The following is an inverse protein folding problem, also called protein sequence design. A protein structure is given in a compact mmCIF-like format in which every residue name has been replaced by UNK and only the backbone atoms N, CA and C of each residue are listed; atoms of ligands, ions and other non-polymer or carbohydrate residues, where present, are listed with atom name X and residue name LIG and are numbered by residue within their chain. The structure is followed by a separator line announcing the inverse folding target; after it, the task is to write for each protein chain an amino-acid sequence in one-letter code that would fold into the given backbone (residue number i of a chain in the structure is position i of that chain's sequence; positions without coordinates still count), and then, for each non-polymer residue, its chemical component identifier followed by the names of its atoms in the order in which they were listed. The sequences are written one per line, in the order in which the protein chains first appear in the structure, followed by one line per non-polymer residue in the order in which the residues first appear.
data_IF_347067113023
#
_entry.id   IF_347067113023
#
_cell.length_a   1.000
_cell.length_b   1.000
_cell.length_c   1.000
_cell.angle_alpha   90.00
_cell.angle_beta   90.00
_cell.angle_gamma   90.00
#
_symmetry.space_group_name_H-M   'P 1'
#
loop_
_entity.id
_entity.type
_entity.pdbx_description
1 polymer ?
#
# COMPACT_ATOMS: atom_id res chain seq x y z
N UNK A 1 7.45 0.25 -11.64
CA UNK A 1 5.87 0.28 -11.53
C UNK A 1 4.87 -0.30 -12.55
N UNK A 2 3.74 -0.82 -12.10
CA UNK A 2 2.39 -0.91 -12.85
C UNK A 2 1.58 0.10 -11.89
N UNK A 3 0.34 0.04 -12.92
CA UNK A 3 -0.78 1.43 -12.45
C UNK A 3 -1.99 0.77 -11.60
N UNK A 4 -2.07 0.62 -10.51
CA UNK A 4 -3.13 0.15 -9.96
C UNK A 4 -4.81 0.60 -10.22
N UNK A 5 -5.49 -0.55 -10.29
CA UNK A 5 -7.27 0.36 -10.60
C UNK A 5 -7.49 0.27 -9.81
N UNK A 6 -8.56 1.63 -9.77
CA UNK A 6 -9.30 2.26 -8.68
C UNK A 6 -10.84 1.35 -8.90
N UNK A 7 -10.99 1.31 -7.55
CA UNK A 7 -12.24 0.11 -7.98
C UNK A 7 -13.66 0.85 -7.27
N UNK A 8 -13.43 2.22 -6.64
CA UNK A 8 -14.85 2.79 -6.46
C UNK A 8 -14.18 4.58 -6.49
N UNK A 9 -14.93 5.29 -7.96
CA UNK A 9 -14.89 6.43 -8.35
C UNK A 9 -15.77 7.45 -7.77
N UNK A 10 -16.21 6.67 -7.00
CA UNK A 10 -17.71 7.45 -5.97
C UNK A 10 -16.80 7.81 -4.77
N UNK A 11 -15.97 7.28 -3.98
CA UNK A 11 -15.20 7.34 -2.99
C UNK A 11 -13.68 8.51 -3.73
N UNK A 12 -13.41 9.76 -2.52
CA UNK A 12 -12.17 11.09 -2.85
C UNK A 12 -10.74 9.97 -2.89
N UNK A 13 -9.79 9.73 -3.83
CA UNK A 13 -8.46 9.31 -4.05
C UNK A 13 -8.73 7.93 -4.55
N UNK A 14 -7.65 7.19 -5.00
CA UNK A 14 -7.92 5.89 -5.47
C UNK A 14 -8.14 4.68 -4.16
N UNK A 15 -8.97 3.83 -4.90
CA UNK A 15 -9.05 2.73 -3.80
C UNK A 15 -8.59 1.69 -4.82
N UNK A 16 -7.30 1.20 -4.46
CA UNK A 16 -6.98 -0.09 -5.26
C UNK A 16 -7.08 -1.71 -4.32
N UNK A 17 -7.56 -2.72 -5.11
CA UNK A 17 -7.64 -3.61 -4.65
C UNK A 17 -6.46 -3.90 -4.49
N UNK A 18 -5.66 -4.74 -3.42
CA UNK A 18 -4.23 -5.24 -3.00
C UNK A 18 -4.33 -6.03 -2.06
N UNK A 19 -3.66 -7.41 -2.05
CA UNK A 19 -3.87 -8.35 -1.12
C UNK A 19 -2.33 -8.92 -1.14
N UNK A 20 -1.79 -8.54 0.61
CA UNK A 20 -0.57 -8.76 1.01
C UNK A 20 -0.68 -10.23 1.93
N UNK A 21 0.30 -10.58 1.46
CA UNK A 21 0.94 -12.12 2.34
C UNK A 21 1.97 -12.07 2.83
N UNK A 22 2.24 -11.97 4.35
CA UNK A 22 3.75 -12.87 4.68
C UNK A 22 3.73 -14.03 4.37
N UNK A 23 5.10 -15.17 4.40
CA UNK A 23 5.33 -16.24 4.31
C UNK A 23 6.55 -15.93 5.44
N UNK A 24 6.32 -17.52 6.22
CA UNK A 24 7.44 -17.60 6.90
C UNK A 24 8.24 -18.72 6.24
N UNK A 25 9.96 -18.65 6.71
CA UNK A 25 10.40 -20.45 6.13
C UNK A 25 10.16 -21.48 6.19
N UNK A 26 9.14 -21.48 7.19
CA UNK A 26 8.71 -23.04 7.32
C UNK A 26 7.20 -23.35 6.27
N UNK A 27 6.90 -22.17 5.81
CA UNK A 27 5.88 -22.10 4.85
C UNK A 27 4.62 -21.63 5.54
N UNK A 28 4.20 -20.91 6.68
CA UNK A 28 3.33 -20.16 7.22
C UNK A 28 3.08 -19.10 6.27
N UNK A 29 1.83 -19.10 5.80
CA UNK A 29 1.40 -17.61 5.88
C UNK A 29 0.39 -16.90 6.39
N UNK A 30 0.36 -15.76 6.06
CA UNK A 30 -0.67 -15.35 7.13
C UNK A 30 -1.33 -14.03 6.12
N UNK A 31 -2.27 -13.72 6.08
CA UNK A 31 -2.77 -11.96 5.44
C UNK A 31 -2.25 -10.78 6.33
N UNK A 32 -1.27 -10.47 5.32
CA UNK A 32 -1.09 -8.77 6.07
C UNK A 32 -2.09 -7.78 6.63
N UNK A 33 -2.58 -7.38 7.48
CA UNK A 33 -3.84 -6.58 7.60
C UNK A 33 -3.37 -4.78 6.81
N UNK A 34 -4.41 -4.61 6.49
CA UNK A 34 -4.24 -2.66 6.29
C UNK A 34 -3.90 -2.24 7.74
N UNK A 35 -2.99 -1.13 8.27
CA UNK A 35 -2.76 -0.71 9.18
C UNK A 35 -3.92 0.46 9.39
N UNK A 36 -4.76 0.82 10.91
CA UNK A 36 -5.91 1.52 11.58
C UNK A 36 -5.15 3.09 10.80
N UNK A 37 -5.85 4.26 10.16
CA UNK A 37 -5.50 4.90 9.82
C UNK A 37 -6.14 5.77 10.72
N UNK A 38 -5.33 6.61 12.04
CA UNK A 38 -6.18 7.90 12.52
C UNK A 38 -6.07 8.90 12.36
N UNK A 39 -7.10 9.81 13.18
CA UNK A 39 -6.77 11.10 12.83
C UNK A 39 -5.51 12.13 12.44
N UNK A 40 -5.02 11.22 13.15
CA UNK A 40 -3.31 12.41 13.34
C UNK A 40 -1.92 10.95 12.48
N UNK A 41 -2.40 10.00 12.95
CA UNK A 41 -1.08 8.75 12.76
C UNK A 41 -2.07 7.80 12.22
N UNK A 42 -0.96 6.13 11.73
CA UNK A 42 -1.29 5.16 11.47
C UNK A 42 -1.05 4.49 12.46
N UNK A 43 -2.00 3.54 12.99
CA UNK A 43 -1.41 2.21 14.35
C UNK A 43 -1.81 0.71 13.85
N UNK A 44 -1.52 -0.19 14.92
CA UNK A 44 -1.94 -1.61 14.32
C UNK A 44 -2.92 -2.25 14.60
N UNK A 45 -3.87 -2.67 13.58
CA UNK A 45 -4.84 -3.34 14.33
C UNK A 45 -5.22 -4.05 15.19
N UNK A 46 -5.57 -3.83 16.25
CA UNK A 46 -5.62 -4.42 17.75
C UNK A 46 -4.69 -5.10 18.20
N UNK A 47 -4.34 -6.10 19.33
CA UNK A 47 -3.08 -6.34 20.30
C UNK A 47 -2.11 -6.75 19.83
N UNK A 48 -2.53 -7.43 18.61
CA UNK A 48 -0.88 -7.94 17.71
C UNK A 48 -1.32 -8.02 16.67
N UNK A 49 -0.32 -7.54 15.65
CA UNK A 49 -0.07 -7.72 14.29
C UNK A 49 1.40 -7.41 14.45
N UNK A 50 2.14 -8.72 14.33
CA UNK A 50 3.54 -8.61 14.43
C UNK A 50 4.01 -7.71 12.75
N UNK A 51 3.19 -7.11 12.24
CA UNK A 51 3.10 -6.67 10.81
C UNK A 51 1.75 -6.22 10.33
N UNK A 52 1.95 -4.98 9.68
CA UNK A 52 0.75 -4.25 9.10
C UNK A 52 0.94 -3.56 7.75
N UNK A 53 0.32 -2.99 6.72
CA UNK A 53 0.30 -2.23 5.41
C UNK A 53 -0.42 -1.35 5.53
N UNK A 54 0.63 0.14 5.21
CA UNK A 54 -0.26 1.51 5.10
C UNK A 54 -0.25 1.75 3.09
N UNK A 55 -1.28 1.77 2.60
CA UNK A 55 -1.21 2.18 0.88
C UNK A 55 -1.21 3.57 1.19
N UNK A 56 -0.20 4.60 0.35
CA UNK A 56 -0.40 5.83 0.21
C UNK A 56 -0.65 5.76 -1.40
N UNK A 57 -1.40 6.71 -1.66
CA UNK A 57 -2.04 6.78 -3.05
C UNK A 57 -2.30 8.07 -3.27
N UNK A 58 -2.08 9.10 -2.45
CA UNK A 58 -2.04 10.41 -2.92
C UNK A 58 -0.75 11.17 -3.64
N UNK A 59 -0.78 11.53 -4.85
CA UNK A 59 0.52 12.36 -5.31
C UNK A 59 -0.05 13.62 -5.41
N UNK A 60 -1.15 14.07 -5.31
CA UNK A 60 -1.90 15.38 -5.81
C UNK A 60 -2.53 16.38 -4.69
N UNK A 61 -2.48 16.09 -3.80
CA UNK A 61 -3.66 16.35 -2.84
C UNK A 61 -5.02 15.93 -2.88
N UNK A 62 -5.03 15.37 -3.81
CA UNK A 62 -6.60 14.31 -3.87
C UNK A 62 -7.37 14.37 -2.58
N UNK A 63 -6.62 14.41 -1.43
CA UNK A 63 -7.21 13.88 -0.23
C UNK A 63 -6.72 14.96 0.62
N UNK A 64 -7.55 15.42 1.75
CA UNK A 64 -6.85 16.35 2.82
C UNK A 64 -5.55 16.31 3.57
N UNK A 65 -5.13 14.62 3.61
CA UNK A 65 -4.22 14.20 4.99
C UNK A 65 -3.16 13.72 4.17
N UNK A 66 -1.89 14.44 4.78
CA UNK A 66 -0.28 13.94 4.45
C UNK A 66 -0.15 12.64 4.49
N UNK A 67 -0.80 11.64 5.53
CA UNK A 67 -0.86 10.45 5.89
C UNK A 67 -0.88 9.10 4.80
N UNK A 68 -1.61 9.50 4.04
CA UNK A 68 -1.18 8.57 2.33
C UNK A 68 -1.06 9.39 1.36
N UNK A 69 0.06 10.08 1.32
CA UNK A 69 0.80 11.13 0.22
C UNK A 69 2.17 9.48 0.02
N UNK A 70 2.16 10.11 -1.52
CA UNK A 70 3.44 9.16 -1.96
C UNK A 70 4.62 9.98 -1.50
N UNK A 71 5.23 9.16 -1.13
CA UNK A 71 6.94 9.27 -1.25
C UNK A 71 7.67 10.00 -2.60
N UNK A 72 8.00 11.23 -2.67
CA UNK A 72 8.83 11.88 -3.70
C UNK A 72 9.35 10.98 -4.38
N UNK A 73 10.23 9.82 -4.22
CA UNK A 73 10.29 8.74 -4.79
C UNK A 73 9.40 7.84 -5.71
N UNK A 74 7.94 7.56 -5.19
CA UNK A 74 7.26 6.80 -5.77
C UNK A 74 6.53 7.79 -6.91
N UNK A 75 6.17 9.09 -6.47
CA UNK A 75 5.89 10.00 -7.15
C UNK A 75 7.04 10.35 -8.59
N UNK A 76 8.59 10.32 -8.47
CA UNK A 76 9.37 10.59 -9.55
C UNK A 76 9.25 9.16 -10.51
N UNK A 77 8.83 8.18 -10.01
CA UNK A 77 8.69 6.97 -11.11
C UNK A 77 7.38 6.86 -11.32
N UNK A 78 6.58 7.93 -11.69
CA UNK A 78 5.15 7.65 -12.03
C UNK A 78 3.93 6.65 -11.54
N UNK A 79 4.80 6.22 -10.66
CA UNK A 79 3.66 5.33 -9.46
C UNK A 79 2.23 5.73 -8.80
N UNK A 80 1.53 5.31 -8.95
CA UNK A 80 0.28 5.96 -8.21
C UNK A 80 -0.64 5.23 -7.11
N UNK A 81 0.51 4.91 -6.76
CA UNK A 81 0.01 3.38 -5.25
C UNK A 81 1.95 3.21 -4.37
N UNK A 82 2.10 3.08 -3.39
CA UNK A 82 3.06 2.78 -2.50
C UNK A 82 2.76 2.25 -1.35
N UNK A 83 2.78 0.82 -1.16
CA UNK A 83 2.84 -0.01 -0.17
C UNK A 83 4.44 0.19 1.26
N UNK A 84 3.43 0.94 2.60
CA UNK A 84 4.67 0.61 3.03
C UNK A 84 4.52 -0.46 4.53
N UNK A 85 4.97 -1.58 4.63
CA UNK A 85 5.15 -2.98 5.40
C UNK A 85 5.32 -1.69 6.80
N UNK A 86 4.95 -2.06 7.97
CA UNK A 86 4.80 -1.74 9.39
C UNK A 86 5.28 -2.83 10.61
N UNK A 87 6.19 -2.94 11.03
CA UNK A 87 6.02 -3.93 12.21
C UNK A 87 6.34 -3.50 13.73
N UNK A 88 6.03 -3.06 14.36
CA UNK A 88 5.91 -2.88 16.01
C UNK A 88 7.55 -3.03 16.29
N UNK A 89 7.93 -1.68 17.00
CA UNK A 89 9.43 -1.72 17.09
C UNK A 89 10.12 -2.78 18.32
N UNK A 90 10.98 -3.07 17.73
CA UNK A 90 12.02 -4.16 18.31
C UNK A 90 11.05 -5.69 18.48
N UNK A 91 10.60 -5.48 17.06
CA UNK A 91 10.45 -7.00 16.22
C UNK A 91 10.78 -7.25 15.22
N UNK A 92 11.86 -7.84 15.00
CA UNK A 92 12.75 -8.12 13.75
C UNK A 92 12.03 -9.46 12.80
N UNK A 93 11.69 -9.44 11.87
CA UNK A 93 11.26 -10.97 11.17
C UNK A 93 12.16 -11.66 11.31
N UNK A 94 11.93 -12.97 11.22
CA UNK A 94 12.59 -14.17 11.55
C UNK A 94 13.41 -14.35 9.87
N UNK A 95 14.45 -14.51 9.67
CA UNK A 95 15.17 -14.97 8.77
C UNK A 95 14.20 -15.92 7.82
N UNK A 96 14.59 -15.34 6.86
CA UNK A 96 13.49 -16.42 5.67
C UNK A 96 12.15 -15.98 5.12
N UNK A 97 11.65 -14.96 5.76
CA UNK A 97 10.41 -14.47 5.72
C UNK A 97 10.49 -13.66 4.83
N UNK A 98 9.69 -13.50 3.86
CA UNK A 98 8.90 -12.95 2.70
C UNK A 98 7.58 -11.98 2.73
N UNK A 99 7.26 -11.01 2.36
CA UNK A 99 6.27 -10.40 1.79
C UNK A 99 5.59 -10.22 0.70
N UNK A 100 4.71 -10.89 0.08
CA UNK A 100 4.09 -11.20 -1.56
C UNK A 100 3.38 -9.97 -1.62
N UNK A 101 3.42 -9.33 -2.43
CA UNK A 101 2.09 -8.04 -2.97
C UNK A 101 1.35 -8.17 -4.43
N UNK A 102 -0.15 -8.48 -4.02
CA UNK A 102 -0.89 -8.86 -5.30
C UNK A 102 -1.87 -7.76 -5.63
N UNK A 103 -1.88 -6.78 -6.83
CA UNK A 103 -2.69 -6.04 -6.59
C UNK A 103 -3.26 -5.74 -8.07
N UNK A 104 -4.74 -5.73 -8.47
CA UNK A 104 -4.95 -5.58 -9.06
C UNK A 104 -4.67 -4.24 -10.39
N UNK A 105 -4.13 -4.66 -11.33
CA UNK A 105 -3.33 -3.54 -12.47
C UNK A 105 -4.37 -2.50 -13.88
N UNK A 106 -4.82 -1.27 -13.94
CA UNK A 106 -5.60 -1.04 -15.18
C UNK A 106 -4.10 -0.93 -15.88
N UNK A 107 -3.29 -0.57 -15.50
CA UNK A 107 -1.70 -0.75 -16.54
C UNK A 107 -0.60 -2.05 -16.56
N UNK A 108 -0.46 -2.66 -17.64
CA UNK A 108 0.88 -3.53 -17.21
C UNK A 108 2.41 -2.82 -16.23
N UNK A 109 2.85 -3.82 -15.96
CA UNK A 109 3.99 -3.71 -15.30
C UNK A 109 4.74 -2.48 -15.96
N UNK A 110 5.70 -1.38 -15.76
CA UNK A 110 6.80 -0.76 -16.98
C UNK A 110 6.02 0.76 -17.73
N UNK A 111 4.54 0.66 -17.59
CA UNK A 111 3.80 2.19 -17.66
C UNK A 111 4.35 3.03 -16.64
N UNK A 112 4.15 4.01 -16.80
CA UNK A 112 3.82 5.30 -15.64
C UNK A 112 2.08 5.28 -15.90
N UNK A 113 1.77 6.09 -14.89
CA UNK A 113 0.45 6.21 -14.14
C UNK A 113 0.06 7.60 -14.57
N UNK A 114 -0.24 8.13 -15.60
CA UNK A 114 -0.15 9.43 -15.98
C UNK A 114 -1.84 9.70 -15.69
N UNK A 115 -2.35 10.32 -15.24
CA UNK A 115 -3.49 11.31 -15.11
C UNK A 115 -4.36 10.87 -16.45
N UNK A 116 -5.56 10.43 -16.58
CA UNK A 116 -6.21 9.82 -17.62
C UNK A 116 -6.70 11.00 -18.31
N UNK A 117 -6.35 10.78 -19.66
CA UNK A 117 -6.16 11.76 -20.76
C UNK A 117 -7.67 12.27 -20.78
N UNK A 118 -7.96 13.33 -20.20
CA UNK A 118 -9.56 14.08 -20.20
C UNK A 118 -9.87 14.38 -21.93
N UNK A 119 -11.38 13.52 -21.46
CA UNK A 119 -11.77 12.97 -22.99
C UNK A 119 -13.24 13.38 -22.82
#
# INVERSE_FOLDING_TARGET
PGCVADHDDDEPGLQPNCRLVERDAAGGERIVPRCKLGDSTWSFPGTSPELCYRPLVDDAGDTPTIWDDLSRQCVTQGANLELVVERPEGMAEPAGTTVEVQCELTRPVGETCDAPEDG
#
